data_IF_251681410435
#
_entry.id   IF_251681410435
#
_cell.length_a   1.000
_cell.length_b   1.000
_cell.length_c   1.000
_cell.angle_alpha   90.00
_cell.angle_beta   90.00
_cell.angle_gamma   90.00
#
_symmetry.space_group_name_H-M   'P 1'
#
loop_
_entity.id
_entity.type
_entity.pdbx_description
1 polymer ?
#
# COMPACT_ATOMS: atom_id res chain seq x y z
N UNK A 1 -51.85 -28.41 8.58
CA UNK A 1 -50.76 -28.21 9.34
C UNK A 1 -49.67 -28.01 8.58
N UNK A 2 -49.33 -28.30 7.54
CA UNK A 2 -48.65 -28.05 5.89
C UNK A 2 -48.44 -25.98 5.93
N UNK A 3 -49.54 -25.83 5.60
CA UNK A 3 -49.74 -24.42 5.27
C UNK A 3 -49.43 -23.59 6.03
N UNK A 4 -49.76 -23.90 7.84
CA UNK A 4 -49.57 -22.51 8.59
C UNK A 4 -47.77 -23.02 8.71
N UNK A 5 -47.36 -24.24 8.99
CA UNK A 5 -45.82 -24.42 9.09
C UNK A 5 -44.99 -23.27 7.68
N UNK A 6 -45.87 -23.68 6.60
CA UNK A 6 -44.90 -23.04 5.13
C UNK A 6 -44.89 -21.28 5.85
N UNK A 7 -45.69 -21.11 5.85
CA UNK A 7 -46.64 -19.58 6.53
C UNK A 7 -45.25 -18.98 7.34
N UNK A 8 -44.96 -19.62 8.76
CA UNK A 8 -44.34 -19.37 9.53
C UNK A 8 -42.91 -19.60 8.80
N UNK A 9 -42.41 -20.31 8.23
CA UNK A 9 -41.30 -20.54 8.11
C UNK A 9 -40.62 -19.54 6.60
N UNK A 10 -41.53 -19.35 6.01
CA UNK A 10 -41.23 -17.98 5.16
C UNK A 10 -41.63 -17.00 5.70
N UNK A 11 -41.98 -15.96 6.61
CA UNK A 11 -42.15 -15.39 7.43
C UNK A 11 -40.96 -15.09 8.28
N UNK A 12 -40.27 -16.06 8.63
CA UNK A 12 -39.18 -16.08 9.14
C UNK A 12 -37.65 -16.28 8.23
N UNK A 13 -37.90 -16.57 6.87
CA UNK A 13 -36.91 -16.05 6.19
C UNK A 13 -36.61 -14.82 5.66
N UNK A 14 -37.81 -13.94 5.50
CA UNK A 14 -37.95 -12.76 5.53
C UNK A 14 -37.47 -11.85 6.22
N UNK A 15 -38.06 -11.90 7.46
CA UNK A 15 -37.28 -11.06 8.55
C UNK A 15 -35.66 -11.35 8.78
N UNK A 16 -35.10 -12.74 8.98
CA UNK A 16 -33.99 -12.85 8.27
C UNK A 16 -32.98 -12.62 7.28
N UNK A 17 -33.51 -12.39 6.31
CA UNK A 17 -33.24 -11.24 5.19
C UNK A 17 -33.02 -9.80 4.90
N UNK A 18 -34.28 -9.18 5.91
CA UNK A 18 -34.02 -8.04 5.87
C UNK A 18 -33.15 -7.57 6.84
N UNK A 19 -32.97 -8.35 7.88
CA UNK A 19 -32.21 -8.15 9.04
C UNK A 19 -30.10 -8.19 8.41
N UNK A 20 -30.74 -9.74 7.58
CA UNK A 20 -29.02 -9.65 6.81
C UNK A 20 -29.15 -8.19 6.24
N UNK A 21 -29.68 -8.07 4.61
CA UNK A 21 -29.93 -7.03 4.71
C UNK A 21 -29.31 -5.61 5.10
N UNK A 22 -30.15 -5.48 6.22
CA UNK A 22 -29.72 -3.70 7.18
C UNK A 22 -28.40 -3.75 7.90
N UNK A 23 -28.38 -5.27 8.41
CA UNK A 23 -26.69 -5.01 9.36
C UNK A 23 -25.53 -5.18 8.65
N UNK A 24 -25.83 -6.33 7.39
CA UNK A 24 -24.27 -6.44 6.86
C UNK A 24 -24.21 -5.87 5.00
N UNK A 25 -25.02 -4.54 4.26
CA UNK A 25 -24.95 -4.06 3.59
C UNK A 25 -23.75 -2.75 3.80
N UNK A 26 -23.56 -2.18 5.04
CA UNK A 26 -22.55 -1.40 5.18
C UNK A 26 -20.95 -2.16 5.69
N UNK A 27 -21.15 -3.59 5.07
CA UNK A 27 -19.59 -3.91 5.51
C UNK A 27 -18.47 -3.88 4.12
N UNK A 28 -19.24 -3.26 3.62
CA UNK A 28 -18.05 -3.52 1.97
C UNK A 28 -17.64 -2.07 1.62
N UNK A 29 -15.85 -1.69 2.34
CA UNK A 29 -15.21 -0.86 1.65
C UNK A 29 -15.30 0.64 2.46
N UNK A 30 -15.48 0.13 3.77
CA UNK A 30 -14.74 1.44 4.96
C UNK A 30 -12.81 2.03 4.00
N UNK A 31 -13.47 2.98 3.45
CA UNK A 31 -12.34 3.48 2.84
C UNK A 31 -11.19 3.34 3.97
N UNK A 32 -9.93 2.88 3.24
CA UNK A 32 -8.39 2.78 4.43
C UNK A 32 -8.57 4.41 5.41
N UNK A 33 -8.82 5.77 4.79
CA UNK A 33 -8.79 6.79 5.64
C UNK A 33 -10.04 7.21 5.71
N UNK A 34 -10.44 7.25 6.97
CA UNK A 34 -11.26 8.60 7.40
C UNK A 34 -10.69 9.45 7.77
N UNK A 35 -10.72 10.19 6.64
CA UNK A 35 -10.38 11.83 6.55
C UNK A 35 -11.22 12.64 7.33
N UNK A 36 -10.92 13.31 8.73
CA UNK A 36 -10.84 14.53 9.37
C UNK A 36 -11.36 15.39 7.92
N UNK A 37 -12.45 16.23 8.43
CA UNK A 37 -12.74 16.99 7.57
C UNK A 37 -11.82 18.06 7.74
N UNK A 38 -11.03 18.41 6.21
CA UNK A 38 -9.99 19.60 6.16
C UNK A 38 -10.66 21.07 7.11
N UNK A 39 -10.07 21.11 7.95
CA UNK A 39 -10.18 22.52 8.52
C UNK A 39 -9.39 23.46 8.30
N UNK A 40 -8.48 23.13 7.48
CA UNK A 40 -6.58 24.16 7.21
C UNK A 40 -6.99 24.09 5.65
N UNK A 41 -7.50 25.78 5.11
CA UNK A 41 -7.23 26.10 3.80
C UNK A 41 -6.09 25.56 3.08
N UNK A 42 -5.02 25.13 3.41
CA UNK A 42 -3.35 25.04 2.81
C UNK A 42 -3.89 23.41 2.31
N UNK A 43 -4.71 22.48 3.71
CA UNK A 43 -5.15 21.20 3.03
C UNK A 43 -6.11 21.22 2.19
N UNK A 44 -6.87 21.44 2.40
CA UNK A 44 -7.56 21.81 1.53
C UNK A 44 -6.97 21.42 -0.26
N UNK A 45 -6.07 23.21 -0.58
CA UNK A 45 -5.86 23.28 -1.47
C UNK A 45 -4.78 21.80 -1.94
N UNK A 46 -4.37 21.41 -1.57
CA UNK A 46 -3.32 20.35 -1.31
C UNK A 46 -3.80 18.76 -2.15
N UNK A 47 -4.94 18.46 -1.46
CA UNK A 47 -6.08 17.44 -1.87
C UNK A 47 -6.27 17.55 -3.19
N UNK A 48 -6.96 18.89 -3.27
CA UNK A 48 -7.34 19.45 -4.97
C UNK A 48 -6.64 19.25 -5.75
N UNK A 49 -5.19 19.69 -5.10
CA UNK A 49 -4.24 19.58 -6.53
C UNK A 49 -3.66 17.93 -6.74
N UNK A 50 -3.84 17.25 -5.86
CA UNK A 50 -3.31 15.86 -5.88
C UNK A 50 -4.64 15.58 -6.74
N UNK A 51 -5.80 15.86 -6.37
CA UNK A 51 -7.06 15.52 -7.41
C UNK A 51 -6.92 15.76 -8.67
N UNK A 52 -6.33 16.68 -8.79
CA UNK A 52 -6.40 17.76 -10.02
C UNK A 52 -5.32 16.26 -10.93
N UNK A 53 -3.64 15.91 -10.32
CA UNK A 53 -2.98 14.85 -10.82
C UNK A 53 -3.63 13.67 -11.20
N UNK A 54 -3.86 14.00 -12.66
CA UNK A 54 -3.90 12.27 -13.51
C UNK A 54 -3.40 11.26 -12.54
N UNK A 55 -4.04 10.34 -12.20
CA UNK A 55 -3.63 9.06 -11.63
C UNK A 55 -2.52 8.46 -12.93
N UNK A 56 -1.19 8.76 -12.54
CA UNK A 56 0.00 8.15 -13.05
C UNK A 56 -0.27 6.70 -13.50
N UNK A 57 -0.69 6.10 -14.46
CA UNK A 57 -0.74 4.75 -15.13
C UNK A 57 0.08 4.37 -15.55
N UNK A 58 1.70 3.56 -14.16
CA UNK A 58 2.18 3.16 -14.91
C UNK A 58 2.33 1.71 -16.10
N UNK A 59 2.76 1.88 -17.22
CA UNK A 59 2.78 0.67 -18.40
C UNK A 59 3.78 -0.31 -17.84
N UNK A 60 2.94 -1.51 -17.51
CA UNK A 60 3.85 -2.80 -16.92
C UNK A 60 4.21 -3.60 -18.48
N UNK A 61 3.13 -3.38 -19.27
CA UNK A 61 3.01 -4.29 -20.22
C UNK A 61 5.19 -4.85 -20.40
N UNK A 62 5.41 -3.98 -20.32
CA UNK A 62 7.14 -4.35 -20.43
C UNK A 62 7.49 -5.88 -19.84
N UNK A 63 7.06 -5.82 -18.43
CA UNK A 63 7.32 -6.94 -17.43
C UNK A 63 6.92 -8.13 -17.84
N UNK A 64 6.30 -8.45 -19.13
CA UNK A 64 5.78 -9.44 -19.59
C UNK A 64 6.39 -9.88 -21.15
N UNK A 65 7.49 -8.81 -21.57
CA UNK A 65 8.26 -8.97 -22.39
C UNK A 65 9.37 -9.93 -22.27
N UNK A 66 9.26 -11.11 -23.04
CA UNK A 66 10.50 -12.19 -23.21
C UNK A 66 11.74 -11.17 -23.30
N UNK A 67 12.19 -10.43 -23.56
CA UNK A 67 13.19 -9.65 -23.62
C UNK A 67 13.40 -9.04 -23.14
N UNK A 68 12.58 -8.09 -21.98
CA UNK A 68 12.59 -7.65 -20.83
C UNK A 68 13.59 -8.92 -19.60
N UNK A 69 12.66 -10.03 -19.54
CA UNK A 69 13.09 -11.40 -19.17
C UNK A 69 14.29 -11.98 -19.14
N UNK A 70 14.72 -11.99 -20.45
CA UNK A 70 16.56 -11.95 -20.55
C UNK A 70 17.26 -11.06 -20.13
N UNK A 71 17.02 -10.21 -19.85
CA UNK A 71 18.08 -9.26 -19.39
C UNK A 71 18.97 -9.76 -18.10
N UNK A 72 20.10 -9.64 -18.51
CA UNK A 72 21.22 -9.85 -17.42
C UNK A 72 21.99 -9.13 -16.90
N UNK A 73 21.70 -9.06 -15.33
CA UNK A 73 22.61 -7.37 -15.01
C UNK A 73 23.91 -7.88 -15.04
N UNK A 74 24.40 -6.61 -15.81
CA UNK A 74 26.31 -6.74 -16.22
C UNK A 74 26.54 -5.98 -14.93
N UNK A 75 26.24 -5.52 -13.88
CA UNK A 75 26.21 -4.38 -12.97
C UNK A 75 27.41 -5.09 -12.10
N UNK A 76 28.65 -4.48 -12.21
CA UNK A 76 29.90 -5.38 -10.75
C UNK A 76 29.58 -5.13 -9.90
N UNK A 77 29.11 -5.81 -8.64
CA UNK A 77 28.82 -5.60 -7.65
C UNK A 77 29.80 -4.57 -6.31
N UNK A 78 29.24 -3.50 -6.09
CA UNK A 78 30.36 -2.86 -5.66
C UNK A 78 30.57 -3.23 -4.02
N UNK A 79 31.59 -3.52 -3.84
CA UNK A 79 32.29 -4.16 -1.83
C UNK A 79 32.18 -2.45 -1.59
N UNK A 80 31.11 -2.79 -0.34
CA UNK A 80 31.80 -1.68 0.50
C UNK A 80 33.19 -1.58 0.74
N UNK A 81 33.90 0.06 1.04
CA UNK A 81 34.88 0.15 1.45
C UNK A 81 34.56 -0.27 2.86
N UNK A 82 35.82 -0.14 3.35
CA UNK A 82 36.07 0.11 4.73
C UNK A 82 35.90 1.28 5.42
N UNK A 83 35.06 1.54 6.44
CA UNK A 83 34.81 2.56 6.91
C UNK A 83 36.25 3.46 7.21
N UNK A 84 36.98 4.88 6.86
CA UNK A 84 37.91 5.28 6.58
C UNK A 84 38.79 5.60 7.94
N UNK A 85 39.66 5.99 8.29
CA UNK A 85 40.18 6.73 9.50
C UNK A 85 39.51 7.33 10.20
N UNK A 86 39.16 7.04 11.63
CA UNK A 86 37.84 7.63 12.29
C UNK A 86 38.76 9.11 12.27
N UNK A 87 39.90 9.42 12.77
CA UNK A 87 41.25 10.81 12.23
C UNK A 87 41.38 10.81 10.78
N UNK A 88 41.32 11.22 9.94
CA UNK A 88 42.30 11.43 8.32
C UNK A 88 43.33 11.89 8.31
N UNK A 89 43.78 12.48 9.69
CA UNK A 89 45.30 13.13 9.52
C UNK A 89 46.19 12.52 10.61
N UNK A 90 45.28 11.70 11.73
CA UNK A 90 46.36 11.24 12.94
C UNK A 90 47.91 10.59 11.85
N UNK A 91 48.97 10.33 12.59
CA UNK A 91 49.83 9.96 12.45
C UNK A 91 50.15 8.06 12.03
N UNK A 92 50.71 7.62 11.17
CA UNK A 92 50.52 6.37 10.38
C UNK A 92 51.42 5.90 11.47
N UNK A 93 51.43 4.84 12.16
CA UNK A 93 52.08 4.30 13.56
C UNK A 93 52.61 2.84 12.58
N UNK A 94 53.90 3.56 11.83
CA UNK A 94 55.12 3.52 11.42
C UNK A 94 56.28 3.49 11.90
N UNK A 95 56.93 2.63 13.33
CA UNK A 95 58.37 2.39 13.27
C UNK A 95 58.88 3.58 14.35
N UNK A 96 58.03 3.64 15.50
CA UNK A 96 59.06 3.84 16.51
C UNK A 96 60.19 2.89 17.28
N UNK A 97 61.53 2.86 16.52
CA UNK A 97 62.66 2.20 17.18
C UNK A 97 63.58 2.64 15.75
N UNK A 98 64.40 3.90 15.99
CA UNK A 98 65.25 3.95 15.61
C UNK A 98 66.15 5.27 16.84
#
# INVERSE_FOLDING_TARGET
>A
MKSTTILIVTGALIVAGIAYWFFFTNTGNEAPLSTDTPTNQAQIQFEALIGELQPISFNTKIFTDVRFNALVDITTPVSPESSGRLDPLAPLSGGGSI
#
